data_IF_271211242186
#
_entry.id   IF_271211242186
#
_cell.length_a   1.000
_cell.length_b   1.000
_cell.length_c   1.000
_cell.angle_alpha   90.00
_cell.angle_beta   90.00
_cell.angle_gamma   90.00
#
_symmetry.space_group_name_H-M   'P 1'
#
loop_
_entity.id
_entity.type
_entity.pdbx_description
1 polymer ?
#
# COMPACT_ATOMS: atom_id res chain seq x y z
N UNK A 1 -31.19 -22.04 62.19
CA UNK A 1 -30.60 -23.85 62.30
C UNK A 1 -29.27 -23.33 62.82
N UNK A 2 -28.83 -23.11 63.67
CA UNK A 2 -28.05 -24.49 64.71
C UNK A 2 -26.82 -25.40 64.21
N UNK A 3 -25.58 -24.13 64.85
CA UNK A 3 -25.13 -24.47 66.06
C UNK A 3 -24.08 -25.29 65.42
N UNK A 4 -22.57 -25.44 66.42
CA UNK A 4 -21.87 -25.67 66.99
C UNK A 4 -20.47 -25.03 66.92
N UNK A 5 -19.51 -24.42 67.27
CA UNK A 5 -18.50 -24.15 68.47
C UNK A 5 -17.71 -25.92 68.72
N UNK A 6 -16.74 -25.36 69.35
CA UNK A 6 -15.49 -24.80 69.81
C UNK A 6 -14.20 -25.45 69.71
N UNK A 7 -12.97 -24.06 70.16
CA UNK A 7 -11.90 -24.00 71.23
C UNK A 7 -11.22 -25.03 71.26
N UNK A 8 -9.76 -24.75 71.79
CA UNK A 8 -9.13 -23.78 71.70
C UNK A 8 -7.23 -24.60 72.38
N UNK A 9 -6.41 -23.42 71.70
CA UNK A 9 -5.01 -23.24 72.65
C UNK A 9 -4.27 -24.37 72.95
N UNK A 10 -2.84 -24.25 73.70
CA UNK A 10 -1.63 -23.86 72.77
C UNK A 10 -0.47 -25.32 73.74
N UNK A 11 1.02 -24.50 73.29
CA UNK A 11 2.15 -25.62 73.31
C UNK A 11 2.85 -25.92 74.42
N UNK A 12 4.20 -26.84 73.92
CA UNK A 12 5.23 -26.51 74.21
C UNK A 12 6.37 -27.27 73.50
N UNK A 13 7.88 -26.34 72.86
CA UNK A 13 9.04 -26.29 73.43
C UNK A 13 10.16 -27.18 73.39
N UNK A 14 11.11 -26.57 72.99
CA UNK A 14 12.70 -27.79 73.10
C UNK A 14 12.60 -28.60 72.05
N UNK A 15 13.87 -28.16 71.45
CA UNK A 15 15.04 -28.50 71.69
C UNK A 15 16.26 -28.14 70.78
N UNK A 16 17.35 -27.62 70.91
CA UNK A 16 18.59 -27.19 70.49
C UNK A 16 19.53 -28.17 69.52
N UNK A 17 19.96 -27.65 68.20
CA UNK A 17 21.02 -27.82 68.22
C UNK A 17 21.73 -27.33 67.31
N UNK A 18 22.76 -26.65 67.94
CA UNK A 18 24.34 -25.68 67.77
C UNK A 18 25.15 -26.80 67.17
N UNK A 19 25.73 -25.76 66.26
CA UNK A 19 27.08 -25.50 65.67
C UNK A 19 27.56 -26.41 64.14
N UNK A 20 28.07 -25.78 63.05
CA UNK A 20 28.62 -25.37 62.59
C UNK A 20 28.97 -24.56 61.82
N UNK A 21 30.00 -23.44 61.93
CA UNK A 21 30.33 -22.30 61.16
C UNK A 21 31.70 -22.99 60.46
N UNK A 22 30.99 -22.38 58.49
CA UNK A 22 32.47 -22.58 57.69
C UNK A 22 31.70 -21.60 56.56
N UNK A 23 32.35 -20.37 56.46
CA UNK A 23 32.17 -19.63 55.50
C UNK A 23 33.51 -19.75 54.40
N UNK A 24 33.17 -20.36 53.11
CA UNK A 24 33.82 -20.07 52.00
C UNK A 24 32.51 -19.36 51.14
N UNK A 25 33.04 -18.58 50.94
CA UNK A 25 32.87 -17.39 49.77
C UNK A 25 32.50 -18.45 48.86
N UNK A 26 31.28 -18.42 47.96
CA UNK A 26 31.13 -18.56 46.54
C UNK A 26 30.17 -17.75 45.92
N UNK A 27 30.59 -17.01 44.51
CA UNK A 27 30.19 -16.12 43.32
C UNK A 27 28.93 -16.26 43.22
N UNK A 28 28.26 -15.21 42.73
CA UNK A 28 26.49 -15.58 42.44
C UNK A 28 26.94 -15.96 41.26
N UNK A 29 26.11 -17.28 40.78
CA UNK A 29 26.13 -17.76 39.02
C UNK A 29 25.61 -16.66 38.56
N UNK A 30 25.18 -16.31 37.45
CA UNK A 30 24.51 -15.42 36.85
C UNK A 30 23.09 -15.92 36.15
N UNK A 31 22.06 -15.66 37.16
CA UNK A 31 20.25 -15.47 36.93
C UNK A 31 20.76 -15.31 35.32
N UNK A 32 19.96 -16.51 34.78
CA UNK A 32 19.68 -16.72 33.39
C UNK A 32 18.31 -16.09 33.31
N UNK A 33 17.89 -14.99 32.71
CA UNK A 33 16.78 -14.21 33.02
C UNK A 33 15.97 -15.49 32.13
N UNK A 34 15.08 -15.94 32.07
CA UNK A 34 13.90 -16.53 30.68
C UNK A 34 13.75 -15.68 30.02
N UNK A 35 14.17 -15.45 28.76
CA UNK A 35 13.63 -15.29 27.84
C UNK A 35 12.69 -14.48 27.73
N UNK A 36 12.45 -13.36 27.27
CA UNK A 36 11.09 -12.72 26.92
C UNK A 36 9.84 -13.36 25.71
N UNK A 37 8.48 -14.13 26.09
CA UNK A 37 7.85 -14.88 25.53
C UNK A 37 7.56 -13.32 23.95
N UNK A 38 7.14 -13.97 23.18
CA UNK A 38 7.37 -12.77 22.32
C UNK A 38 5.63 -12.09 22.72
N UNK A 39 5.73 -10.93 22.91
CA UNK A 39 4.71 -9.86 23.57
C UNK A 39 3.64 -9.76 22.38
N UNK A 40 2.62 -10.60 22.40
CA UNK A 40 1.03 -10.69 21.49
C UNK A 40 0.59 -9.29 21.16
N UNK A 41 1.32 -8.99 19.87
CA UNK A 41 1.44 -7.59 19.32
C UNK A 41 -0.47 -7.98 18.98
N UNK A 42 -0.81 -6.83 19.81
CA UNK A 42 -2.43 -6.50 19.55
C UNK A 42 -2.53 -5.19 18.34
N UNK A 43 -3.11 -5.70 17.24
CA UNK A 43 -3.10 -4.71 16.31
C UNK A 43 -3.83 -3.31 16.72
N UNK A 44 -3.41 -2.32 16.91
CA UNK A 44 -3.95 -0.77 17.18
C UNK A 44 -5.73 -0.98 16.91
N UNK A 45 -6.34 -0.29 17.23
CA UNK A 45 -7.42 -0.28 16.70
C UNK A 45 -7.46 0.81 15.40
N UNK A 46 -6.62 1.52 15.09
CA UNK A 46 -6.73 1.93 13.86
C UNK A 46 -5.82 1.46 12.62
N UNK A 47 -5.47 0.39 13.02
CA UNK A 47 -4.66 -0.78 12.23
C UNK A 47 -5.97 -1.36 11.50
N UNK A 48 -6.75 -1.82 12.43
CA UNK A 48 -8.03 -2.78 12.62
C UNK A 48 -9.07 -2.14 11.28
N UNK A 49 -9.31 -0.69 12.18
CA UNK A 49 -10.11 0.27 11.35
C UNK A 49 -9.58 0.29 9.78
N UNK A 50 -8.29 0.87 9.45
CA UNK A 50 -7.87 0.59 8.30
C UNK A 50 -7.73 -0.24 7.06
N UNK A 51 -7.47 -1.48 7.76
CA UNK A 51 -7.61 -2.32 7.00
C UNK A 51 -9.34 -2.82 6.78
N UNK A 52 -10.12 -2.58 7.30
CA UNK A 52 -11.58 -2.41 7.56
C UNK A 52 -12.15 -1.67 5.76
N UNK A 53 -11.05 -0.48 6.30
CA UNK A 53 -11.21 0.49 4.59
C UNK A 53 -11.05 -0.32 3.66
N UNK A 54 -9.95 -0.61 3.87
CA UNK A 54 -9.57 -1.55 2.43
C UNK A 54 -10.44 -2.55 1.65
N UNK A 55 -10.72 -3.46 2.80
CA UNK A 55 -11.45 -4.46 2.55
C UNK A 55 -12.69 -3.51 1.85
N UNK A 56 -13.61 -2.96 2.55
CA UNK A 56 -14.66 -2.57 2.31
C UNK A 56 -14.80 -1.85 0.59
N UNK A 57 -13.68 -0.87 0.40
CA UNK A 57 -12.96 -0.30 -0.71
C UNK A 57 -13.09 -1.28 -1.94
N UNK A 58 -12.85 -2.53 -2.13
CA UNK A 58 -13.36 -3.12 -2.95
C UNK A 58 -13.65 -3.41 -3.87
N UNK A 59 -15.53 -2.57 -3.32
CA UNK A 59 -16.70 -2.02 -3.94
C UNK A 59 -15.94 -1.64 -4.87
N UNK A 60 -14.79 -0.46 -5.24
CA UNK A 60 -14.72 0.41 -6.02
C UNK A 60 -14.66 -0.05 -7.38
N UNK A 61 -14.02 -0.79 -7.81
CA UNK A 61 -13.59 -1.26 -8.86
C UNK A 61 -15.12 -1.83 -9.67
N UNK A 62 -15.99 -2.66 -8.76
CA UNK A 62 -17.11 -3.01 -8.54
C UNK A 62 -18.17 -2.18 -9.41
N UNK A 63 -18.32 -1.38 -8.73
CA UNK A 63 -18.94 0.35 -9.21
C UNK A 63 -18.66 0.35 -10.14
N UNK A 64 -17.81 0.99 -10.40
CA UNK A 64 -16.95 1.34 -11.76
C UNK A 64 -17.69 0.71 -12.91
N UNK A 65 -17.77 -1.04 -12.96
CA UNK A 65 -17.79 -1.73 -13.92
C UNK A 65 -19.23 -2.26 -13.42
N UNK A 66 -20.41 -1.39 -12.66
CA UNK A 66 -22.07 -1.72 -13.05
C UNK A 66 -22.45 -0.13 -13.64
N UNK A 67 -21.36 0.98 -13.35
CA UNK A 67 -21.45 2.09 -14.30
C UNK A 67 -21.84 1.73 -15.69
N UNK A 68 -20.60 1.16 -16.26
CA UNK A 68 -20.43 1.13 -17.90
C UNK A 68 -21.02 -0.20 -17.91
N UNK A 69 -21.44 -1.41 -17.12
CA UNK A 69 -22.45 -2.03 -17.59
C UNK A 69 -24.11 -1.88 -17.78
N UNK A 70 -24.70 -0.75 -16.98
CA UNK A 70 -25.44 0.05 -17.06
C UNK A 70 -26.05 0.88 -18.09
N UNK A 71 -24.96 1.73 -18.56
CA UNK A 71 -25.27 2.43 -19.62
C UNK A 71 -24.28 3.68 -19.38
N UNK A 72 -23.43 3.69 -18.45
CA UNK A 72 -22.12 4.84 -18.34
C UNK A 72 -21.80 5.14 -19.53
N UNK A 73 -21.17 6.15 -20.33
CA UNK A 73 -20.30 6.50 -21.20
C UNK A 73 -19.28 7.23 -20.99
N UNK A 74 -19.38 8.40 -19.60
CA UNK A 74 -18.19 9.16 -19.26
C UNK A 74 -16.98 8.74 -18.95
N UNK A 75 -15.91 8.74 -19.91
CA UNK A 75 -14.84 7.97 -19.16
C UNK A 75 -14.24 9.24 -17.79
N UNK A 76 -14.36 10.38 -18.46
CA UNK A 76 -13.36 11.40 -17.68
C UNK A 76 -13.95 11.63 -16.67
N UNK A 77 -15.62 11.28 -16.43
CA UNK A 77 -16.23 11.11 -15.03
C UNK A 77 -15.70 10.24 -14.09
N UNK A 78 -15.52 9.14 -14.85
CA UNK A 78 -14.74 7.92 -13.60
C UNK A 78 -13.33 7.95 -13.29
N UNK A 79 -12.78 8.75 -14.51
CA UNK A 79 -11.20 9.11 -14.12
C UNK A 79 -11.04 10.13 -12.77
N UNK A 80 -12.41 10.85 -12.60
CA UNK A 80 -12.05 11.80 -12.06
C UNK A 80 -12.62 11.27 -10.36
N UNK A 81 -13.88 10.27 -10.33
CA UNK A 81 -14.26 9.84 -8.74
C UNK A 81 -12.90 8.60 -8.65
N UNK A 82 -11.80 8.66 -8.97
CA UNK A 82 -10.89 7.32 -8.62
C UNK A 82 -9.74 8.67 -8.34
N UNK A 83 -9.65 9.79 -8.45
CA UNK A 83 -8.38 10.70 -8.49
C UNK A 83 -8.70 11.42 -7.38
N UNK A 84 -10.17 11.79 -7.27
CA UNK A 84 -10.87 12.82 -6.73
C UNK A 84 -10.43 12.96 -4.84
N UNK A 85 -9.79 11.99 -4.48
CA UNK A 85 -9.27 11.46 -3.25
C UNK A 85 -7.78 12.26 -2.62
N UNK A 86 -7.15 12.62 -3.32
CA UNK A 86 -6.54 14.15 -2.44
C UNK A 86 -6.75 15.20 -1.35
N UNK A 87 -8.26 15.60 -1.61
CA UNK A 87 -8.40 16.39 -0.10
C UNK A 87 -8.19 15.53 0.84
N UNK A 88 -8.52 13.97 1.16
CA UNK A 88 -8.14 13.44 2.24
C UNK A 88 -7.00 13.04 3.04
N UNK A 89 -5.83 13.53 1.97
CA UNK A 89 -4.55 13.86 2.54
C UNK A 89 -4.16 15.25 3.10
N UNK A 90 -5.02 16.18 2.91
CA UNK A 90 -5.17 17.05 3.77
C UNK A 90 -5.21 17.04 5.45
N UNK A 91 -5.36 16.40 5.88
CA UNK A 91 -6.10 16.48 7.57
C UNK A 91 -4.24 16.37 7.90
N UNK A 92 -4.02 15.16 7.42
CA UNK A 92 -2.57 14.54 8.16
C UNK A 92 -1.76 15.90 7.78
N UNK A 93 -1.40 16.18 6.65
CA UNK A 93 -0.55 17.14 6.25
C UNK A 93 -0.70 18.34 7.51
N UNK A 94 -2.01 18.95 6.88
CA UNK A 94 -2.76 20.54 8.37
C UNK A 94 -2.36 19.99 9.62
N UNK A 95 -2.11 19.08 10.04
CA UNK A 95 -1.87 18.29 11.52
C UNK A 95 -0.19 18.71 11.72
N UNK A 96 0.31 17.82 10.70
CA UNK A 96 2.18 17.42 11.02
C UNK A 96 2.77 19.38 10.63
N UNK A 97 2.01 20.74 9.60
CA UNK A 97 2.35 21.20 9.69
C UNK A 97 2.13 22.16 10.96
N UNK A 98 0.71 22.19 11.29
CA UNK A 98 0.59 22.60 12.90
C UNK A 98 1.55 22.55 13.46
N UNK A 99 2.20 20.65 14.08
CA UNK A 99 2.52 20.51 14.83
C UNK A 99 4.40 21.45 14.68
N UNK A 100 4.67 21.47 13.56
CA UNK A 100 6.25 21.89 13.41
C UNK A 100 6.19 23.10 12.78
N UNK A 101 5.05 24.33 12.70
CA UNK A 101 4.96 25.38 13.01
C UNK A 101 5.25 26.30 14.66
N UNK A 102 4.76 25.34 15.46
CA UNK A 102 5.48 25.60 16.89
C UNK A 102 6.52 25.48 16.84
N UNK A 103 7.60 24.69 16.23
CA UNK A 103 9.03 24.75 16.50
C UNK A 103 10.04 24.78 15.14
N UNK A 104 9.78 24.97 14.15
CA UNK A 104 10.33 25.94 12.97
C UNK A 104 9.55 26.34 12.04
N UNK A 105 9.78 27.77 11.54
CA UNK A 105 8.94 28.39 10.57
C UNK A 105 8.39 27.62 9.62
N UNK A 106 7.13 28.74 8.44
CA UNK A 106 6.17 27.81 8.04
C UNK A 106 7.24 27.64 6.04
N UNK A 107 7.79 28.38 6.50
CA UNK A 107 8.57 28.62 4.65
C UNK A 107 9.49 27.07 3.70
N UNK A 108 9.93 26.56 5.30
CA UNK A 108 11.12 25.15 4.66
C UNK A 108 10.41 24.34 5.00
N UNK A 109 8.77 23.93 5.38
CA UNK A 109 8.11 23.00 4.85
C UNK A 109 7.31 22.28 3.87
N UNK A 110 7.11 23.53 2.93
CA UNK A 110 6.35 22.98 1.69
C UNK A 110 7.35 22.50 0.68
N UNK A 111 7.08 22.11 -0.25
CA UNK A 111 7.95 21.19 -1.56
C UNK A 111 8.17 22.36 -1.98
N UNK A 112 9.05 22.57 -2.94
CA UNK A 112 9.96 23.46 -3.64
C UNK A 112 8.84 23.43 -4.86
N UNK A 113 9.03 24.91 -5.70
CA UNK A 113 7.99 25.15 -6.91
C UNK A 113 8.54 23.80 -7.96
N UNK A 114 9.55 23.40 -8.16
CA UNK A 114 10.44 22.33 -9.23
C UNK A 114 9.80 20.84 -9.26
N UNK A 115 9.42 20.68 -7.61
CA UNK A 115 9.27 19.45 -7.01
C UNK A 115 7.90 18.81 -7.41
N UNK A 116 7.02 20.88 -7.07
CA UNK A 116 5.53 21.13 -7.44
C UNK A 116 5.77 20.63 -9.14
N UNK A 117 6.25 21.15 -9.65
CA UNK A 117 5.56 21.16 -11.13
C UNK A 117 6.16 19.44 -11.40
N UNK A 118 7.06 18.72 -11.33
CA UNK A 118 7.26 17.56 -11.68
C UNK A 118 5.90 16.57 -10.81
N UNK A 119 5.43 16.90 -9.42
CA UNK A 119 4.59 16.06 -8.92
C UNK A 119 3.04 16.59 -9.75
N UNK A 120 3.28 17.87 -10.10
CA UNK A 120 2.09 18.37 -10.97
C UNK A 120 1.81 17.25 -12.70
N UNK A 121 3.01 17.25 -13.49
CA UNK A 121 3.77 16.28 -14.53
C UNK A 121 3.09 14.80 -14.22
N UNK A 122 3.46 14.49 -12.93
CA UNK A 122 3.05 13.06 -12.28
C UNK A 122 1.73 12.73 -12.30
N UNK A 123 0.97 14.09 -12.11
CA UNK A 123 -0.67 13.63 -11.42
C UNK A 123 -1.42 13.41 -12.53
N UNK A 124 -0.44 14.41 -14.17
CA UNK A 124 -1.18 13.87 -15.27
C UNK A 124 -1.34 12.85 -15.62
N UNK A 125 -0.23 12.66 -15.36
CA UNK A 125 0.30 11.37 -16.14
C UNK A 125 -0.83 10.34 -15.79
N UNK A 126 -0.48 10.39 -13.89
CA UNK A 126 -2.10 9.33 -13.56
C UNK A 126 -3.23 9.56 -13.89
N UNK A 127 -3.72 10.59 -14.15
CA UNK A 127 -5.26 10.80 -14.70
C UNK A 127 -4.95 10.36 -16.15
N UNK A 128 -3.90 10.27 -16.84
CA UNK A 128 -4.19 9.21 -18.08
C UNK A 128 -4.70 7.97 -18.19
N UNK A 129 -3.11 7.45 -17.01
CA UNK A 129 -3.34 6.16 -16.56
C UNK A 129 -5.29 5.27 -16.29
N UNK A 130 -5.98 6.58 -15.47
CA UNK A 130 -7.41 6.18 -14.41
C UNK A 130 -7.56 6.51 -16.12
N UNK A 131 -7.81 7.52 -17.09
CA UNK A 131 -8.97 7.20 -18.31
C UNK A 131 -8.46 6.46 -19.12
N UNK A 132 -7.02 5.57 -19.02
CA UNK A 132 -7.02 3.88 -20.28
C UNK A 132 -7.79 3.20 -18.94
N UNK A 133 -7.39 3.21 -17.95
CA UNK A 133 -8.26 1.94 -16.90
C UNK A 133 -9.41 1.83 -17.00
N UNK A 134 -10.21 3.65 -17.37
CA UNK A 134 -11.71 3.44 -17.53
C UNK A 134 -12.18 3.04 -19.04
N UNK A 135 -11.52 3.30 -20.18
CA UNK A 135 -11.14 2.79 -21.27
C UNK A 135 -11.01 0.90 -21.16
N UNK A 136 -10.33 0.55 -20.69
CA UNK A 136 -10.21 -0.83 -20.67
C UNK A 136 -11.31 -1.52 -19.68
N UNK A 137 -11.49 -1.13 -18.36
CA UNK A 137 -12.71 -1.28 -17.92
C UNK A 137 -14.91 -1.17 -18.58
N UNK A 138 -14.37 -0.40 -19.22
CA UNK A 138 -15.41 -0.36 -20.22
C UNK A 138 -16.09 -1.69 -21.51
N UNK A 139 -14.76 -2.24 -21.95
CA UNK A 139 -14.58 -3.55 -22.44
C UNK A 139 -14.62 -4.52 -21.91
N UNK A 140 -14.24 -5.15 -21.09
CA UNK A 140 -13.55 -5.29 -20.43
C UNK A 140 -14.47 -6.34 -19.04
N UNK A 141 -14.45 -7.68 -18.30
CA UNK A 141 -15.20 -7.92 -17.10
C UNK A 141 -14.28 -7.43 -16.47
N UNK A 142 -14.57 -6.95 -15.46
CA UNK A 142 -13.80 -6.67 -13.81
C UNK A 142 -12.89 -7.90 -13.59
N UNK A 143 -13.17 -8.92 -13.38
CA UNK A 143 -12.30 -10.10 -13.53
C UNK A 143 -11.50 -10.02 -14.39
N UNK A 144 -11.31 -10.28 -15.75
CA UNK A 144 -10.03 -9.96 -16.15
C UNK A 144 -9.55 -8.61 -16.32
N UNK A 145 -9.73 -7.92 -15.80
CA UNK A 145 -9.43 -6.21 -15.87
C UNK A 145 -8.63 -6.16 -14.63
N UNK A 146 -9.28 -6.55 -13.42
CA UNK A 146 -8.55 -6.84 -11.77
C UNK A 146 -7.18 -7.77 -12.18
N UNK A 147 -6.98 -8.69 -13.18
CA UNK A 147 -5.49 -9.46 -13.29
C UNK A 147 -4.84 -8.87 -14.65
N UNK A 148 -5.58 -8.34 -15.14
CA UNK A 148 -4.23 -7.26 -16.24
C UNK A 148 -3.92 -6.09 -15.05
N UNK A 149 -4.50 -5.50 -14.41
CA UNK A 149 -3.88 -4.80 -13.11
C UNK A 149 -2.88 -4.98 -12.46
N UNK A 150 -3.21 -6.66 -12.26
CA UNK A 150 -2.25 -7.12 -11.00
C UNK A 150 -0.54 -7.15 -11.71
N UNK A 151 -0.54 -7.05 -13.33
CA UNK A 151 0.81 -6.76 -13.68
C UNK A 151 1.35 -5.62 -13.40
N UNK A 152 0.77 -4.46 -12.65
CA UNK A 152 1.44 -3.05 -12.53
C UNK A 152 2.34 -3.06 -11.69
N UNK A 153 2.53 -4.35 -10.97
CA UNK A 153 3.60 -4.53 -9.92
C UNK A 153 4.78 -5.10 -10.89
N UNK A 154 4.69 -5.62 -11.72
CA UNK A 154 6.13 -6.48 -12.97
C UNK A 154 6.39 -5.01 -13.33
N UNK A 155 5.44 -4.09 -13.83
CA UNK A 155 5.74 -3.20 -14.57
C UNK A 155 6.98 -1.85 -13.53
N UNK A 156 6.37 -1.65 -12.33
CA UNK A 156 6.92 -0.94 -11.41
C UNK A 156 8.50 -1.84 -11.11
N UNK A 157 8.33 -3.02 -11.22
CA UNK A 157 9.31 -3.00 -10.71
C UNK A 157 10.92 -3.24 -11.75
N UNK A 158 10.29 -3.45 -13.21
CA UNK A 158 11.12 -3.38 -14.19
C UNK A 158 11.35 -1.90 -14.36
N UNK A 159 10.71 -0.90 -14.14
CA UNK A 159 11.10 0.52 -14.40
C UNK A 159 11.57 0.89 -12.81
N UNK A 160 11.68 0.52 -11.73
CA UNK A 160 12.22 0.72 -10.91
C UNK A 160 14.08 0.08 -11.31
N UNK A 161 14.23 -1.04 -11.71
CA UNK A 161 15.51 -1.31 -12.34
C UNK A 161 16.24 -0.13 -12.92
N UNK A 162 15.02 0.13 -14.16
CA UNK A 162 15.20 0.81 -15.07
C UNK A 162 15.83 2.38 -14.67
N UNK A 163 14.95 3.32 -13.82
CA UNK A 163 15.33 4.46 -13.60
C UNK A 163 15.71 5.00 -12.31
N UNK A 164 15.38 3.92 -10.90
CA UNK A 164 16.30 3.95 -9.66
C UNK A 164 17.28 2.80 -9.92
N UNK A 165 17.01 2.52 -10.71
CA UNK A 165 18.50 1.29 -10.78
C UNK A 165 18.42 -0.07 -9.24
N UNK A 166 17.44 0.03 -9.07
CA UNK A 166 16.88 -1.40 -8.16
C UNK A 166 17.41 -2.45 -8.46
N UNK A 167 18.38 -3.22 -7.86
CA UNK A 167 18.95 -4.53 -8.03
C UNK A 167 17.70 -5.28 -7.93
N UNK A 168 17.62 -6.18 -9.32
CA UNK A 168 16.72 -7.61 -8.67
C UNK A 168 17.02 -8.48 -7.82
N UNK A 169 16.28 -8.43 -6.84
CA UNK A 169 15.91 -10.31 -6.40
C UNK A 169 16.21 -11.56 -6.91
N UNK A 170 16.29 -12.41 -6.58
CA UNK A 170 15.82 -13.52 -7.40
C UNK A 170 14.25 -14.06 -7.35
N UNK A 171 13.89 -13.11 -5.77
CA UNK A 171 12.29 -13.23 -5.89
C UNK A 171 11.33 -12.17 -6.21
N UNK A 172 12.23 -11.04 -6.37
CA UNK A 172 11.81 -9.98 -7.58
C UNK A 172 11.50 -10.33 -8.71
N UNK A 173 12.66 -11.31 -9.31
CA UNK A 173 12.54 -11.52 -10.87
C UNK A 173 11.34 -12.93 -11.40
N UNK A 174 11.32 -13.67 -9.87
CA UNK A 174 10.32 -14.42 -9.92
C UNK A 174 8.91 -14.13 -9.81
N UNK A 175 8.62 -12.73 -9.37
CA UNK A 175 7.48 -12.15 -8.80
C UNK A 175 7.22 -11.71 -10.37
N UNK A 176 8.15 -10.86 -11.06
CA UNK A 176 7.72 -10.78 -12.50
C UNK A 176 7.29 -11.50 -13.57
N UNK A 177 8.14 -12.93 -13.55
CA UNK A 177 7.66 -13.61 -14.61
C UNK A 177 6.51 -14.20 -14.24
N UNK A 178 5.88 -14.49 -12.98
CA UNK A 178 4.65 -15.08 -12.71
C UNK A 178 3.69 -14.54 -13.27
N UNK A 179 3.58 -12.55 -12.82
CA UNK A 179 2.78 -11.82 -13.10
C UNK A 179 3.04 -11.48 -14.62
N UNK A 180 3.83 -11.53 -15.55
CA UNK A 180 3.82 -11.23 -16.91
C UNK A 180 2.97 -12.87 -17.48
N UNK A 181 3.40 -14.05 -16.93
CA UNK A 181 2.75 -15.57 -17.42
C UNK A 181 1.38 -15.38 -17.05
N UNK A 182 0.88 -14.59 -16.22
CA UNK A 182 -0.73 -14.45 -15.86
C UNK A 182 -1.36 -13.91 -17.01
N UNK A 183 -1.43 -12.40 -17.70
CA UNK A 183 -2.04 -11.84 -18.76
C UNK A 183 -1.84 -12.99 -19.85
N UNK A 184 -0.15 -13.58 -20.34
CA UNK A 184 -0.34 -14.62 -21.29
C UNK A 184 -1.45 -15.95 -21.36
N UNK A 185 -1.59 -16.28 -20.33
CA UNK A 185 -2.64 -17.83 -20.00
C UNK A 185 -3.76 -16.80 -20.30
N UNK A 186 -4.24 -15.22 -20.19
CA UNK A 186 -5.61 -15.02 -20.29
C UNK A 186 -6.03 -15.26 -21.70
N UNK A 187 -4.68 -14.58 -22.00
CA UNK A 187 -4.68 -14.02 -23.61
C UNK A 187 -5.10 -15.44 -24.89
N UNK A 188 -4.55 -16.27 -24.52
CA UNK A 188 -4.01 -17.34 -24.64
C UNK A 188 -5.01 -18.99 -24.51
N UNK A 189 -5.90 -18.54 -23.44
CA UNK A 189 -6.69 -19.79 -22.60
C UNK A 189 -7.77 -20.05 -23.42
N UNK A 190 -8.65 -21.05 -24.12
CA UNK A 190 -9.11 -21.69 -25.14
C UNK A 190 -10.95 -20.99 -24.83
N UNK A 191 -10.68 -20.01 -24.17
CA UNK A 191 -12.33 -19.12 -23.85
C UNK A 191 -12.24 -17.67 -23.43
N UNK A 192 -11.10 -16.96 -23.88
CA UNK A 192 -10.66 -15.71 -23.91
C UNK A 192 -11.78 -14.86 -22.55
N UNK A 193 -12.84 -14.91 -21.81
CA UNK A 193 -13.69 -14.46 -21.40
C UNK A 193 -14.38 -13.26 -22.23
N UNK A 194 -14.62 -13.90 -23.27
CA UNK A 194 -15.07 -13.12 -24.58
C UNK A 194 -17.21 -13.15 -23.99
N UNK A 195 -17.66 -12.24 -23.60
CA UNK A 195 -19.09 -11.66 -23.56
C UNK A 195 -19.84 -12.84 -25.32
N UNK A 196 -20.72 -13.50 -24.80
CA UNK A 196 -21.40 -13.99 -25.58
C UNK A 196 -22.02 -13.20 -26.66
N UNK A 197 -21.27 -12.87 -28.13
CA UNK A 197 -22.14 -12.05 -29.25
C UNK A 197 -21.52 -10.45 -29.43
N UNK A 198 -19.89 -10.48 -28.82
CA UNK A 198 -18.98 -9.11 -29.16
C UNK A 198 -17.89 -9.25 -30.00
N UNK A 199 -18.00 -8.53 -31.30
CA UNK A 199 -16.50 -8.86 -31.88
C UNK A 199 -15.09 -8.47 -31.22
N UNK A 200 -14.65 -9.81 -31.69
CA UNK A 200 -13.35 -9.98 -31.17
C UNK A 200 -12.35 -8.85 -31.10
N UNK A 201 -12.25 -7.50 -31.87
CA UNK A 201 -11.53 -6.44 -32.07
C UNK A 201 -11.87 -5.75 -30.79
N UNK A 202 -12.99 -5.62 -29.64
CA UNK A 202 -13.36 -4.64 -29.11
C UNK A 202 -13.03 -5.53 -27.65
N UNK A 203 -12.85 -6.90 -27.54
CA UNK A 203 -12.10 -7.46 -26.25
C UNK A 203 -10.28 -7.29 -26.48
N UNK A 204 -9.76 -7.46 -27.59
CA UNK A 204 -8.16 -7.20 -28.00
C UNK A 204 -7.91 -5.53 -27.83
N UNK A 205 -8.89 -4.79 -27.95
CA UNK A 205 -8.34 -3.38 -27.45
C UNK A 205 -8.76 -2.68 -26.09
N UNK A 206 -9.71 -3.58 -25.31
CA UNK A 206 -9.68 -3.16 -24.30
C UNK A 206 -8.31 -3.79 -22.97
N UNK A 207 -8.08 -4.99 -23.85
CA UNK A 207 -6.79 -6.43 -23.35
C UNK A 207 -5.96 -5.41 -23.10
N UNK A 208 -5.33 -4.61 -24.36
CA UNK A 208 -4.28 -3.44 -24.82
C UNK A 208 -4.25 -2.53 -23.95
N UNK A 209 -5.61 -1.78 -24.05
CA UNK A 209 -5.77 -0.59 -22.89
C UNK A 209 -5.72 -1.09 -20.97
N UNK A 210 -5.81 -2.03 -20.98
CA UNK A 210 -5.97 -2.18 -19.51
C UNK A 210 -4.00 -2.55 -19.46
N UNK A 211 -3.46 -3.26 -20.06
CA UNK A 211 -2.14 -3.82 -19.77
C UNK A 211 -1.36 -2.18 -20.12
N UNK A 212 -1.59 -1.61 -21.24
CA UNK A 212 -1.27 0.36 -20.90
C UNK A 212 -1.45 0.83 -19.82
N UNK A 213 -2.21 1.03 -19.31
CA UNK A 213 -2.93 1.28 -18.00
C UNK A 213 -2.21 0.96 -16.51
N UNK A 214 -1.88 -0.68 -17.01
CA UNK A 214 -0.89 -0.79 -15.56
C UNK A 214 0.11 -0.54 -15.95
N UNK A 215 0.91 -0.50 -17.20
CA UNK A 215 2.45 0.33 -17.33
C UNK A 215 2.27 1.59 -17.11
N UNK A 216 1.27 2.24 -17.25
CA UNK A 216 1.75 3.73 -16.79
C UNK A 216 1.26 3.85 -15.28
N UNK A 217 0.57 3.02 -14.70
CA UNK A 217 0.09 3.17 -13.43
C UNK A 217 1.76 2.96 -12.80
N UNK A 218 2.39 2.16 -13.16
CA UNK A 218 3.84 0.95 -12.83
C UNK A 218 4.52 2.03 -12.64
N UNK A 219 4.50 2.76 -13.84
CA UNK A 219 5.92 3.86 -13.90
C UNK A 219 6.01 5.00 -13.02
N UNK A 220 4.90 5.29 -12.52
CA UNK A 220 4.66 6.67 -11.91
C UNK A 220 5.32 6.25 -10.61
N UNK A 221 5.43 4.97 -9.97
CA UNK A 221 6.01 4.98 -8.58
C UNK A 221 6.99 5.58 -8.75
N UNK A 222 8.09 4.76 -9.84
CA UNK A 222 9.41 5.08 -9.57
C UNK A 222 10.09 6.33 -10.16
N UNK A 223 8.85 6.67 -11.01
CA UNK A 223 9.32 8.02 -11.37
C UNK A 223 9.31 9.20 -9.61
N UNK A 224 8.25 8.79 -8.71
CA UNK A 224 7.94 9.52 -7.62
C UNK A 224 9.59 9.27 -6.98
N UNK A 225 9.95 8.07 -7.23
CA UNK A 225 10.93 7.81 -6.49
C UNK A 225 12.28 8.68 -6.78
N UNK A 226 12.66 8.87 -8.27
CA UNK A 226 14.00 9.68 -8.47
C UNK A 226 13.29 11.00 -8.07
N UNK A 227 11.81 11.58 -8.65
CA UNK A 227 12.21 13.02 -8.73
C UNK A 227 12.56 13.42 -6.90
N UNK A 228 12.19 12.95 -6.15
CA UNK A 228 12.55 12.58 -4.63
C UNK A 228 13.98 12.43 -4.38
N UNK A 229 14.41 11.97 -5.17
CA UNK A 229 16.12 11.35 -4.75
C UNK A 229 16.96 12.45 -5.54
N UNK A 230 16.46 12.76 -6.73
CA UNK A 230 17.04 13.99 -7.34
C UNK A 230 16.74 15.91 -6.47
N UNK A 231 15.94 15.40 -5.23
CA UNK A 231 15.18 16.28 -4.88
C UNK A 231 16.23 16.48 -3.46
N UNK A 232 16.51 15.46 -3.40
CA UNK A 232 17.45 14.69 -2.17
C UNK A 232 18.83 15.04 -1.85
N UNK A 233 19.33 14.62 -3.05
CA UNK A 233 20.68 14.35 -3.42
C UNK A 233 21.29 16.42 -3.95
N UNK A 234 20.28 16.79 -3.94
CA UNK A 234 20.88 18.55 -4.04
C UNK A 234 20.96 19.12 -2.80
N UNK A 235 20.31 19.35 -1.99
CA UNK A 235 20.22 19.31 -0.65
C UNK A 235 21.73 18.90 -0.08
N UNK A 236 21.63 17.39 -0.18
CA UNK A 236 23.13 16.62 0.63
C UNK A 236 24.32 16.98 -0.17
N UNK A 237 24.26 18.12 -1.03
CA UNK A 237 25.81 18.14 -2.20
C UNK A 237 26.43 19.23 -0.77
N UNK A 238 26.57 19.19 0.25
CA UNK A 238 27.78 19.67 1.56
C UNK A 238 28.01 18.76 2.64
N UNK A 239 28.56 17.80 2.70
CA UNK A 239 28.99 16.62 3.15
C UNK A 239 28.79 14.95 2.89
N UNK A 240 30.58 14.63 3.18
CA UNK A 240 30.55 13.50 2.81
C UNK A 240 30.03 12.29 3.64
N UNK A 241 28.51 12.11 3.28
CA UNK A 241 28.18 10.55 4.06
C UNK A 241 26.23 11.02 2.74
N UNK A 242 26.38 10.26 1.91
CA UNK A 242 25.19 9.63 1.41
C UNK A 242 24.66 9.06 1.66
N UNK A 243 23.79 8.61 2.76
CA UNK A 243 23.15 7.74 3.34
C UNK A 243 21.53 8.22 3.04
N UNK A 244 21.35 6.95 1.51
CA UNK A 244 19.67 7.05 1.69
C UNK A 244 18.86 7.63 2.69
N UNK A 245 18.96 9.10 2.90
CA UNK A 245 17.81 9.46 4.08
C UNK A 245 16.68 9.01 3.52
N UNK A 246 16.14 8.51 3.91
CA UNK A 246 14.08 8.38 3.57
C UNK A 246 13.68 9.69 3.98
N UNK A 247 13.25 9.93 2.33
CA UNK A 247 12.49 11.39 2.31
C UNK A 247 11.41 11.44 3.69
N UNK A 248 11.21 12.53 4.33
CA UNK A 248 9.91 13.06 5.16
C UNK A 248 8.69 12.38 4.89
N UNK A 249 8.32 11.79 5.70
CA UNK A 249 6.94 11.15 5.48
C UNK A 249 5.95 12.11 4.73
N UNK A 250 5.93 13.35 5.76
CA UNK A 250 5.01 14.67 5.35
C UNK A 250 5.76 15.17 3.86
N UNK A 251 6.95 15.10 3.39
CA UNK A 251 7.16 15.55 1.73
C UNK A 251 6.57 14.68 0.82
N UNK A 252 6.97 12.99 1.00
CA UNK A 252 5.85 12.47 0.04
C UNK A 252 4.17 12.44 0.29
N UNK A 253 3.54 12.88 1.49
CA UNK A 253 2.30 13.02 1.46
C UNK A 253 1.74 13.94 0.09
N UNK A 254 2.85 15.24 0.74
CA UNK A 254 2.74 16.53 -0.25
C UNK A 254 2.77 16.20 -1.40
N UNK A 255 3.75 15.50 -2.18
CA UNK A 255 3.73 14.90 -3.38
C UNK A 255 2.43 14.59 -4.43
N UNK A 256 2.19 13.70 -3.10
CA UNK A 256 0.66 12.87 -3.43
C UNK A 256 -0.09 13.88 -3.45
N UNK A 257 -0.27 15.10 -2.85
CA UNK A 257 -1.72 16.13 -2.92
C UNK A 257 -1.55 16.78 -3.73
N UNK A 258 -0.16 17.16 -4.20
CA UNK A 258 -0.11 18.02 -5.71
C UNK A 258 -0.35 17.06 -6.71
N UNK A 259 0.02 15.95 -6.61
CA UNK A 259 -0.01 14.98 -7.95
C UNK A 259 -2.11 14.65 -8.12
N UNK A 260 -2.03 14.54 -6.79
CA UNK A 260 -3.78 14.54 -6.68
C UNK A 260 -4.90 15.63 -7.32
N UNK A 261 -4.07 16.75 -6.81
CA UNK A 261 -4.97 17.62 -7.05
C UNK A 261 -4.71 18.59 -8.77
N UNK A 262 -3.86 18.27 -8.89
CA UNK A 262 -3.08 18.28 -10.98
C UNK A 262 -3.97 17.44 -11.61
N UNK A 263 -4.09 16.18 -11.00
CA UNK A 263 -4.38 14.69 -11.90
C UNK A 263 -5.94 15.49 -11.94
N UNK A 264 -7.12 15.64 -10.54
CA UNK A 264 -8.16 16.09 -10.55
C UNK A 264 -8.78 17.36 -11.61
N UNK A 265 -7.93 18.75 -11.74
CA UNK A 265 -7.53 19.51 -12.82
C UNK A 265 -7.70 19.09 -13.86
N UNK A 266 -6.57 18.06 -14.76
CA UNK A 266 -6.50 17.20 -15.96
C UNK A 266 -8.17 16.61 -16.27
N UNK A 267 -8.56 15.73 -14.95
CA UNK A 267 -10.11 15.06 -15.51
C UNK A 267 -10.93 16.22 -15.56
N UNK A 268 -11.06 17.16 -14.49
CA UNK A 268 -12.27 18.18 -14.84
C UNK A 268 -12.04 19.25 -15.85
N UNK A 269 -10.64 19.55 -16.65
CA UNK A 269 -10.64 19.54 -18.07
C UNK A 269 -11.19 19.01 -18.90
N UNK A 270 -10.83 17.69 -18.72
CA UNK A 270 -11.34 16.48 -19.81
C UNK A 270 -12.84 16.65 -19.93
N UNK A 271 -13.56 16.63 -18.74
CA UNK A 271 -15.09 16.62 -18.31
C UNK A 271 -15.53 18.00 -19.24
N UNK A 272 -15.04 19.11 -18.96
CA UNK A 272 -15.25 20.44 -19.22
C UNK A 272 -15.31 20.49 -20.87
N UNK A 273 -14.02 20.33 -21.47
CA UNK A 273 -14.11 20.03 -23.05
C UNK A 273 -14.93 18.94 -23.82
N UNK A 274 -15.45 17.41 -23.23
CA UNK A 274 -16.52 17.06 -23.84
C UNK A 274 -17.72 17.40 -23.42
N UNK A 275 -18.34 18.47 -22.17
CA UNK A 275 -19.21 19.23 -21.86
C UNK A 275 -19.99 18.10 -21.19
N UNK A 276 -19.07 16.96 -20.44
CA UNK A 276 -19.85 15.87 -19.89
C UNK A 276 -20.93 15.93 -18.96
N UNK A 277 -20.40 17.28 -18.61
CA UNK A 277 -21.47 17.71 -17.28
C UNK A 277 -23.33 18.18 -17.74
N UNK A 278 -23.06 19.01 -19.40
CA UNK A 278 -24.19 19.34 -19.97
C UNK A 278 -24.77 17.96 -20.07
N UNK A 279 -24.17 17.22 -20.50
CA UNK A 279 -24.46 15.22 -21.18
C UNK A 279 -25.10 14.52 -20.16
N UNK A 280 -24.75 14.85 -18.66
CA UNK A 280 -25.07 13.88 -17.70
C UNK A 280 -26.73 13.72 -17.33
N UNK A 281 -27.37 15.22 -17.77
CA UNK A 281 -28.78 14.54 -17.36
C UNK A 281 -29.41 13.54 -18.27
N UNK A 282 -29.05 13.60 -19.94
CA UNK A 282 -29.61 12.81 -20.51
C UNK A 282 -28.84 11.17 -20.65
N UNK A 283 -27.71 11.09 -19.59
CA UNK A 283 -27.07 9.93 -19.69
C UNK A 283 -27.90 9.28 -18.16
N UNK A 284 -28.72 9.91 -17.36
CA UNK A 284 -29.16 9.66 -16.27
C UNK A 284 -30.77 9.17 -16.24
N UNK A 285 -31.05 9.93 -17.45
CA UNK A 285 -32.35 9.31 -18.10
C UNK A 285 -32.51 7.72 -18.74
N UNK A 286 -31.05 7.53 -19.49
CA UNK A 286 -31.10 5.95 -19.94
C UNK A 286 -30.31 5.25 -19.44
N UNK A 287 -30.06 5.67 -18.07
CA UNK A 287 -29.11 4.62 -17.59
C UNK A 287 -30.23 3.39 -16.64
N UNK A 288 -29.67 2.44 -16.86
CA UNK A 288 -30.49 0.92 -16.77
C UNK A 288 -31.04 0.75 -15.42
N UNK A 289 -30.79 1.15 -14.00
CA UNK A 289 -30.76 1.13 -13.17
C UNK A 289 -31.49 2.58 -13.10
N UNK A 290 -31.88 3.07 -13.08
CA UNK A 290 -32.75 4.23 -12.92
C UNK A 290 -31.84 5.58 -12.54
N UNK A 291 -32.07 6.93 -12.37
CA UNK A 291 -31.59 8.25 -11.86
C UNK A 291 -31.16 7.69 -10.47
N UNK A 292 -32.03 7.84 -9.65
CA UNK A 292 -31.19 7.82 -8.39
C UNK A 292 -29.95 6.35 -8.37
N UNK A 293 -30.11 5.39 -8.87
CA UNK A 293 -29.25 4.13 -8.44
C UNK A 293 -28.16 4.94 -9.76
N UNK A 294 -28.25 6.00 -10.60
CA UNK A 294 -27.00 6.38 -10.97
C UNK A 294 -26.28 7.09 -10.13
N UNK A 295 -27.11 8.57 -9.68
CA UNK A 295 -26.22 9.10 -8.65
C UNK A 295 -25.81 8.23 -7.13
N UNK A 296 -26.13 7.63 -6.83
CA UNK A 296 -25.95 6.22 -5.39
C UNK A 296 -24.63 5.75 -5.99
N UNK A 297 -24.62 5.36 -7.02
CA UNK A 297 -23.48 4.61 -7.73
C UNK A 297 -22.38 5.49 -8.11
N UNK A 298 -22.08 6.66 -8.49
CA UNK A 298 -21.48 7.42 -8.88
C UNK A 298 -21.20 8.08 -6.90
N UNK A 299 -21.28 8.34 -6.36
CA UNK A 299 -21.42 8.81 -5.20
C UNK A 299 -20.35 7.70 -4.46
N UNK A 300 -20.96 5.98 -4.31
CA UNK A 300 -20.58 5.59 -3.85
C UNK A 300 -19.10 4.49 -4.44
N UNK A 301 -19.01 5.15 -5.48
CA UNK A 301 -17.45 5.05 -6.54
C UNK A 301 -16.65 5.75 -5.88
N UNK A 302 -16.91 7.14 -5.98
CA UNK A 302 -16.20 8.11 -5.62
C UNK A 302 -15.58 8.03 -4.08
N UNK A 303 -16.43 7.68 -2.70
CA UNK A 303 -16.16 7.01 -1.62
C UNK A 303 -15.77 6.00 -1.53
N UNK A 304 -15.43 5.30 -2.54
CA UNK A 304 -14.52 3.22 -2.06
C UNK A 304 -13.22 4.33 -2.58
N UNK A 305 -13.28 4.97 -3.69
CA UNK A 305 -11.91 4.92 -3.97
C UNK A 305 -11.21 5.99 -2.82
N UNK A 306 -12.03 6.66 -1.98
CA UNK A 306 -11.64 7.43 -0.96
C UNK A 306 -10.95 6.38 0.14
N UNK A 307 -12.06 5.75 0.81
CA UNK A 307 -11.56 4.61 1.75
C UNK A 307 -10.54 3.81 0.82
N UNK A 308 -10.31 3.40 -0.07
CA UNK A 308 -9.04 2.72 -0.18
C UNK A 308 -7.88 3.49 -0.15
N UNK A 309 -7.78 4.71 -0.23
CA UNK A 309 -6.33 5.69 -0.25
C UNK A 309 -6.26 5.89 1.48
N UNK A 310 -7.42 6.11 2.16
CA UNK A 310 -7.15 6.36 3.56
C UNK A 310 -6.60 5.07 4.24
N UNK A 311 -7.65 3.90 3.62
CA UNK A 311 -6.93 3.03 4.20
C UNK A 311 -5.74 2.36 4.21
N UNK A 312 -4.91 2.55 2.41
CA UNK A 312 -3.55 2.24 2.09
C UNK A 312 -2.64 3.07 3.40
N UNK A 313 -3.06 4.63 3.08
CA UNK A 313 -2.07 5.43 3.98
C UNK A 313 -2.03 5.08 5.48
N UNK A 314 -3.15 4.99 6.35
CA UNK A 314 -3.30 4.37 7.76
C UNK A 314 -2.29 3.13 7.72
N UNK A 315 -2.49 2.33 6.77
CA UNK A 315 -1.79 1.20 6.88
C UNK A 315 -0.23 1.57 7.01
N UNK A 316 0.16 2.35 6.62
CA UNK A 316 1.24 2.73 5.85
C UNK A 316 2.06 3.61 7.16
N UNK A 317 1.29 4.08 7.71
CA UNK A 317 1.52 5.09 8.59
C UNK A 317 1.51 4.69 10.29
N UNK A 318 0.58 3.49 10.34
CA UNK A 318 0.30 3.43 11.96
C UNK A 318 1.02 1.47 12.16
N UNK A 319 1.47 0.77 10.63
CA UNK A 319 2.01 -0.27 10.84
C UNK A 319 3.03 -0.27 9.99
N UNK A 320 2.72 -0.49 8.45
CA UNK A 320 4.33 -0.68 7.46
C UNK A 320 3.51 -1.17 6.11
N UNK A 321 4.54 -0.53 5.58
CA UNK A 321 4.34 -0.41 3.97
C UNK A 321 4.40 -1.82 3.25
N UNK A 322 4.65 -2.81 4.18
CA UNK A 322 4.55 -4.35 3.90
C UNK A 322 3.19 -5.03 4.04
N UNK A 323 2.46 -4.44 5.09
CA UNK A 323 1.32 -5.06 5.72
C UNK A 323 0.31 -4.24 4.90
N UNK A 324 0.55 -3.10 4.53
CA UNK A 324 -0.53 -2.42 3.15
C UNK A 324 -0.43 -3.21 1.63
N UNK A 325 1.10 -3.88 1.66
CA UNK A 325 1.26 -4.54 0.81
C UNK A 325 0.19 -5.77 0.64
N UNK A 326 0.28 -6.53 2.01
CA UNK A 326 -0.09 -7.81 2.07
C UNK A 326 -1.98 -7.44 1.67
N UNK A 327 -2.57 -6.51 2.33
CA UNK A 327 -3.50 -6.04 2.38
C UNK A 327 -4.03 -6.20 0.49
N UNK A 328 -3.59 -5.25 -0.40
CA UNK A 328 -3.29 -5.01 -1.95
C UNK A 328 -3.36 -6.19 -2.39
N UNK A 329 -2.54 -7.45 -2.25
CA UNK A 329 -2.89 -8.38 -2.29
C UNK A 329 -4.08 -9.20 -2.49
N UNK A 330 -4.67 -9.27 -1.23
CA UNK A 330 -5.89 -9.76 -0.78
C UNK A 330 -7.01 -8.92 -1.80
N UNK A 331 -7.08 -7.84 -1.75
CA UNK A 331 -8.04 -6.86 -2.65
C UNK A 331 -7.96 -7.66 -3.83
N UNK A 332 -6.83 -8.40 -4.56
CA UNK A 332 -7.28 -8.89 -5.63
C UNK A 332 -8.18 -10.14 -6.09
N UNK A 333 -7.74 -10.96 -5.05
CA UNK A 333 -9.05 -11.65 -4.98
C UNK A 333 -10.29 -11.86 -4.43
N UNK A 334 -10.12 -10.67 -3.96
CA UNK A 334 -11.53 -10.20 -3.74
C UNK A 334 -12.38 -9.41 -4.29
N UNK A 335 -11.74 -8.70 -5.37
CA UNK A 335 -12.29 -7.70 -6.47
C UNK A 335 -12.96 -9.38 -7.27
N UNK A 336 -12.38 -10.44 -7.40
CA UNK A 336 -12.93 -11.32 -8.23
C UNK A 336 -14.06 -11.93 -7.65
N UNK A 337 -14.21 -12.47 -6.92
CA UNK A 337 -15.11 -13.21 -5.99
C UNK A 337 -16.66 -11.84 -6.00
N UNK A 338 -16.22 -11.12 -6.16
CA UNK A 338 -16.79 -9.43 -6.43
C UNK A 338 -17.74 -9.62 -7.28
N UNK A 339 -17.06 -9.90 -8.19
CA UNK A 339 -17.27 -9.64 -9.54
C UNK A 339 -18.40 -11.09 -10.01
N UNK A 340 -17.94 -12.25 -9.90
CA UNK A 340 -18.38 -13.20 -9.72
C UNK A 340 -20.34 -13.48 -9.12
N UNK A 341 -20.00 -12.42 -7.86
CA UNK A 341 -21.37 -12.68 -6.82
C UNK A 341 -22.19 -11.80 -7.32
N UNK A 342 -21.65 -10.82 -8.11
CA UNK A 342 -22.21 -9.17 -7.80
C UNK A 342 -22.71 -9.04 -9.79
N UNK A 343 -22.38 -9.39 -10.78
CA UNK A 343 -21.92 -9.03 -11.66
C UNK A 343 -22.68 -10.39 -12.46
N UNK A 344 -22.41 -11.74 -11.91
CA UNK A 344 -22.51 -13.16 -12.33
C UNK A 344 -21.87 -12.97 -13.59
N UNK A 345 -20.31 -12.84 -13.73
CA UNK A 345 -19.38 -12.76 -14.91
C UNK A 345 -18.63 -14.34 -14.67
N UNK A 346 -18.53 -14.85 -15.73
CA UNK A 346 -17.84 -16.05 -15.71
C UNK A 346 -16.41 -16.28 -15.26
N UNK A 347 -16.08 -17.28 -14.45
CA UNK A 347 -14.97 -17.30 -14.00
C UNK A 347 -14.47 -18.49 -14.70
N UNK A 348 -13.71 -18.67 -15.44
CA UNK A 348 -13.05 -19.48 -15.99
C UNK A 348 -11.35 -20.17 -15.92
N UNK A 349 -11.43 -21.62 -16.22
CA UNK A 349 -10.10 -22.07 -15.94
C UNK A 349 -9.16 -20.92 -16.09
N UNK A 350 -8.64 -20.75 -17.29
CA UNK A 350 -7.68 -19.16 -17.12
C UNK A 350 -7.43 -18.13 -16.31
N UNK A 351 -8.77 -17.82 -16.26
CA UNK A 351 -8.56 -16.39 -14.72
C UNK A 351 -8.03 -17.37 -13.67
N UNK A 352 -8.73 -18.22 -13.48
CA UNK A 352 -8.44 -19.06 -12.02
C UNK A 352 -6.16 -19.17 -11.78
N UNK A 353 -5.94 -19.67 -13.26
CA UNK A 353 -4.62 -20.34 -13.13
C UNK A 353 -3.74 -18.90 -13.01
N UNK A 354 -4.39 -17.20 -13.64
CA UNK A 354 -3.95 -16.09 -13.55
C UNK A 354 -4.00 -15.82 -12.34
N UNK A 355 -5.01 -15.77 -11.74
CA UNK A 355 -5.65 -15.24 -10.31
C UNK A 355 -4.09 -16.23 -9.22
N UNK A 356 -4.30 -17.20 -9.63
CA UNK A 356 -3.02 -18.01 -8.56
C UNK A 356 -1.76 -17.73 -9.05
N UNK A 357 -1.28 -17.38 -10.46
CA UNK A 357 -0.05 -16.75 -10.71
C UNK A 357 0.29 -15.46 -10.17
N UNK A 358 -0.91 -14.54 -10.29
CA UNK A 358 -0.59 -13.16 -9.66
C UNK A 358 -0.45 -12.81 -8.05
N UNK A 359 -1.26 -13.96 -7.30
CA UNK A 359 -1.41 -14.36 -5.79
C UNK A 359 0.30 -14.48 -5.29
N UNK A 360 0.70 -16.02 -6.63
CA UNK A 360 2.77 -15.83 -6.11
C UNK A 360 3.48 -14.63 -6.26
N UNK A 361 2.85 -14.32 -7.76
CA UNK A 361 4.37 -13.46 -7.70
C UNK A 361 3.95 -12.29 -6.60
N UNK A 362 3.16 -12.02 -5.96
CA UNK A 362 2.83 -10.73 -4.73
C UNK A 362 3.67 -11.64 -3.61
N UNK A 363 3.24 -12.92 -3.28
CA UNK A 363 3.57 -13.61 -2.15
C UNK A 363 5.19 -13.25 -2.42
N UNK A 364 5.66 -13.86 -3.55
CA UNK A 364 7.46 -13.65 -3.88
C UNK A 364 7.92 -12.92 -3.61
N UNK A 365 6.89 -11.19 -4.00
CA UNK A 365 7.44 -10.00 -3.74
C UNK A 365 7.63 -9.36 -2.76
N UNK A 366 6.99 -9.71 -1.50
CA UNK A 366 6.23 -9.54 -0.60
C UNK A 366 7.47 -10.27 0.54
N UNK A 367 7.55 -11.50 0.20
CA UNK A 367 8.60 -12.02 0.87
C UNK A 367 9.98 -11.86 0.31
N UNK A 368 10.63 -11.13 -0.83
CA UNK A 368 11.52 -10.92 -1.17
C UNK A 368 12.09 -9.58 0.11
N UNK A 369 10.95 -8.93 -0.03
CA UNK A 369 11.36 -7.09 0.65
C UNK A 369 11.26 -7.48 2.07
N UNK A 370 10.41 -8.53 2.82
CA UNK A 370 10.87 -8.75 4.06
C UNK A 370 12.40 -9.67 4.34
N UNK A 371 12.49 -10.61 3.81
CA UNK A 371 14.03 -11.06 3.56
C UNK A 371 15.14 -9.85 3.38
N UNK A 372 15.39 -9.26 2.25
CA UNK A 372 15.90 -7.79 2.68
C UNK A 372 15.90 -6.90 3.65
N UNK A 373 14.65 -6.56 4.19
CA UNK A 373 14.44 -5.46 4.99
C UNK A 373 15.29 -6.39 6.48
N UNK A 374 15.41 -7.56 6.49
CA UNK A 374 16.04 -8.15 7.74
C UNK A 374 17.14 -8.47 7.73
N UNK A 375 18.15 -8.56 6.49
CA UNK A 375 19.42 -8.62 5.74
C UNK A 375 20.16 -7.19 6.49
N UNK A 376 19.31 -6.37 5.60
CA UNK A 376 19.37 -4.82 6.14
C UNK A 376 19.96 -4.50 7.51
N UNK A 377 18.80 -4.76 8.72
CA UNK A 377 18.48 -4.71 9.84
C UNK A 377 19.99 -5.02 10.51
N UNK A 378 20.48 -6.69 10.40
CA UNK A 378 21.35 -7.32 10.81
C UNK A 378 22.85 -6.86 10.14
N UNK A 379 22.90 -6.13 9.37
CA UNK A 379 24.65 -5.46 8.26
C UNK A 379 24.48 -4.00 9.38
N UNK A 380 23.39 -3.31 9.50
CA UNK A 380 23.54 -2.35 10.30
C UNK A 380 23.53 -2.34 11.75
N UNK A 381 23.10 -3.49 12.61
CA UNK A 381 23.36 -4.07 13.83
C UNK A 381 24.85 -4.37 14.19
N UNK A 382 25.50 -4.97 12.79
CA UNK A 382 27.03 -5.22 13.03
C UNK A 382 28.10 -4.17 12.78
N UNK A 383 27.59 -3.48 11.69
CA UNK A 383 27.99 -2.04 11.52
C UNK A 383 28.05 -1.13 12.67
N UNK A 384 26.99 -0.88 13.40
CA UNK A 384 27.54 -0.11 14.83
C UNK A 384 27.94 -1.02 15.91
N UNK A 385 27.73 -2.17 15.57
CA UNK A 385 28.80 -2.87 17.31
C UNK A 385 30.45 -2.76 16.80
N UNK A 386 30.70 -2.66 15.47
CA UNK A 386 32.02 -2.65 14.84
C UNK A 386 32.20 -1.32 15.62
N UNK A 387 31.49 -0.03 14.87
CA UNK A 387 32.23 1.20 15.40
C UNK A 387 32.08 1.69 17.27
N UNK A 388 31.28 0.81 17.48
CA UNK A 388 31.07 1.24 18.82
C UNK A 388 32.72 0.29 19.32
N UNK A 389 32.95 -0.78 19.18
CA UNK A 389 34.20 -1.61 19.65
C UNK A 389 35.10 -0.94 19.21
N UNK A 390 35.35 -0.07 18.08
CA UNK A 390 36.12 0.67 17.70
C UNK A 390 36.78 2.26 18.62
N UNK A 391 35.57 2.85 19.08
CA UNK A 391 35.81 3.80 19.79
C UNK A 391 35.69 3.27 21.11
N UNK A 392 35.51 2.55 21.80
CA UNK A 392 36.23 1.17 23.32
C UNK A 392 37.41 1.46 23.06
N UNK A 393 38.09 0.45 21.85
CA UNK A 393 40.01 0.65 21.58
C UNK A 393 40.15 2.17 21.58
N UNK A 394 39.68 2.98 21.24
CA UNK A 394 40.59 4.01 20.80
C UNK A 394 40.35 5.04 21.80
N UNK A 395 39.76 4.96 23.21
CA UNK A 395 39.78 5.13 24.57
C UNK A 395 41.20 5.19 25.29
N UNK A 396 42.15 6.69 25.59
CA UNK A 396 43.32 5.98 25.99
C UNK A 396 43.15 5.51 27.39
N UNK A 397 44.17 4.31 27.87
CA UNK A 397 43.83 4.18 28.82
C UNK A 397 44.38 5.34 30.02
N UNK A 398 44.06 6.05 30.50
CA UNK A 398 44.05 7.10 31.71
C UNK A 398 43.53 6.24 32.45
N UNK A 399 43.69 6.40 33.95
CA UNK A 399 43.42 5.63 35.28
C UNK A 399 43.50 4.22 35.23
N UNK A 400 44.48 3.59 35.39
CA UNK A 400 44.87 2.69 36.17
C UNK A 400 46.26 2.89 37.49
N UNK A 401 46.32 3.83 37.89
CA UNK A 401 47.28 3.84 38.62
C UNK A 401 46.07 3.39 40.41
#
# INVERSE_FOLDING_TARGET
>A
MAAITASASPPPATMQEISSKASSTTSPAPTTNPAPLPARYKPSLLVIFSACLVLVSATGPLLLRVYFVHGGTRLFLSAFLQISGWPLLLPPICVSLFRRRRSHGVSNLLIPARLAGAAAVLGAFYAISCFVYALGSQALPLSTSSLLQATQLAFTAVFAFLFVGLRFTPFSANAVMLLTIGPAVLGIGPGSGKPAGEASRTYWTGFIESIAAAALAGLVLPLVEVAMARYGGRRTRTGPAAARVTPPYVTVMQMQAVMGAAGTVVCLLGVAIKSDFQALPSETDTFGLGKNSYYLVLIWDAVAWQLMNLGIMGLITCASSLLAGIMIAVLLPLSEVLAVIFLHEKFDGPKGIALVLSLWGFASYLYGERAQKKQEAQKNEKELAKKIGDVESAAPFEDRQ
#
